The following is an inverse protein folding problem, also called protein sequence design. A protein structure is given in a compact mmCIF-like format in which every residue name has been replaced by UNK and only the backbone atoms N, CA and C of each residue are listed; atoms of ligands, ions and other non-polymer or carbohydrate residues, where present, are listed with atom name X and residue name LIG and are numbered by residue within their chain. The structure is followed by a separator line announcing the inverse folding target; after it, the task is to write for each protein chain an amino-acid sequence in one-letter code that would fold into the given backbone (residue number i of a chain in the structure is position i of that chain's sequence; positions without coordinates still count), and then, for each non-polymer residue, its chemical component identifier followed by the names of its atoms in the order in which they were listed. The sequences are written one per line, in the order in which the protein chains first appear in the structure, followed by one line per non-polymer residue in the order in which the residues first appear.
data_IF_936399803726
#
_entry.id   IF_936399803726
#
_cell.length_a   1.000
_cell.length_b   1.000
_cell.length_c   1.000
_cell.angle_alpha   90.00
_cell.angle_beta   90.00
_cell.angle_gamma   90.00
#
_symmetry.space_group_name_H-M   'P 1'
#
loop_
_entity.id
_entity.type
_entity.pdbx_description
1 polymer ?
#
# COMPACT_ATOMS: atom_id res chain seq x y z
N UNK A 1 32.63 3.14 12.06
CA UNK A 1 31.78 1.80 12.16
C UNK A 1 31.72 -0.11 12.05
N UNK A 2 32.35 -0.63 12.83
CA UNK A 2 32.22 -1.74 12.22
C UNK A 2 30.82 -3.04 11.79
N UNK A 3 31.24 -2.95 10.45
CA UNK A 3 30.16 -3.10 9.48
C UNK A 3 28.84 -4.51 10.17
N UNK A 4 28.43 -4.34 10.48
CA UNK A 4 27.49 -5.27 11.73
C UNK A 4 26.57 -5.72 10.33
N UNK A 5 26.44 -7.30 10.39
CA UNK A 5 26.24 -8.34 9.59
C UNK A 5 23.95 -7.98 10.09
N UNK A 6 23.73 -7.44 8.77
CA UNK A 6 22.03 -7.35 8.81
C UNK A 6 21.40 -8.66 7.93
N UNK A 7 20.48 -9.15 8.85
CA UNK A 7 20.16 -10.43 8.21
C UNK A 7 17.76 -9.94 8.06
N UNK A 8 17.16 -10.84 6.80
CA UNK A 8 15.88 -10.89 6.59
C UNK A 8 15.60 -11.94 7.35
N UNK A 9 15.03 -11.96 8.60
CA UNK A 9 14.79 -12.92 9.22
C UNK A 9 13.07 -13.27 8.71
N UNK A 10 11.98 -12.58 8.42
CA UNK A 10 10.42 -12.74 7.32
C UNK A 10 10.32 -11.76 6.21
N UNK A 11 9.74 -12.22 5.50
CA UNK A 11 9.20 -11.63 4.12
C UNK A 11 7.68 -11.89 4.50
N UNK A 12 6.90 -10.67 3.09
CA UNK A 12 5.49 -10.89 3.25
C UNK A 12 5.40 -10.70 1.88
N UNK A 13 4.45 -11.09 1.02
CA UNK A 13 4.22 -10.81 -0.63
C UNK A 13 2.91 -10.74 -0.88
N UNK A 14 2.44 -9.52 -1.18
CA UNK A 14 1.33 -9.43 -2.42
C UNK A 14 1.52 -9.22 -3.80
N UNK A 15 1.40 -9.76 -4.90
CA UNK A 15 0.76 -9.89 -6.44
C UNK A 15 0.01 -10.32 -6.77
N UNK A 16 -0.46 -9.72 -7.93
CA UNK A 16 -0.66 -10.56 -8.89
C UNK A 16 -0.75 -11.51 -9.03
N UNK A 17 0.35 -12.45 -8.95
CA UNK A 17 0.27 -14.09 -8.71
C UNK A 17 -0.03 -14.28 -7.42
N UNK A 18 -0.73 -13.80 -6.70
CA UNK A 18 -1.96 -14.36 -5.56
C UNK A 18 -0.90 -13.72 -4.01
N UNK A 19 -1.74 -14.09 -2.95
CA UNK A 19 -1.02 -13.74 -1.44
C UNK A 19 -0.19 -14.59 -0.91
N UNK A 20 0.61 -13.99 -0.43
CA UNK A 20 1.93 -14.94 0.71
C UNK A 20 3.06 -15.12 -0.40
N UNK A 21 4.44 -15.21 0.45
CA UNK A 21 5.62 -15.16 -0.18
C UNK A 21 5.87 -16.47 -0.83
N UNK A 22 5.33 -17.72 -0.23
CA UNK A 22 5.01 -18.98 -0.68
C UNK A 22 4.52 -18.94 -1.94
N UNK A 23 3.04 -18.71 -1.97
CA UNK A 23 2.23 -18.58 -3.31
C UNK A 23 3.02 -18.11 -4.65
N UNK A 24 3.30 -16.63 -4.16
CA UNK A 24 4.23 -15.54 -4.99
C UNK A 24 5.43 -16.76 -5.40
N UNK A 25 6.27 -17.05 -4.81
CA UNK A 25 7.65 -18.15 -5.46
C UNK A 25 7.22 -18.93 -5.92
N UNK A 26 6.30 -20.03 -5.64
CA UNK A 26 5.62 -21.30 -6.76
C UNK A 26 5.08 -20.54 -7.55
N UNK A 27 4.69 -20.09 -7.96
CA UNK A 27 3.60 -19.52 -8.90
C UNK A 27 5.31 -18.91 -9.97
N UNK A 28 5.97 -17.85 -9.10
CA UNK A 28 7.28 -17.39 -10.26
C UNK A 28 8.05 -18.47 -10.84
N UNK A 29 7.94 -19.45 -10.10
CA UNK A 29 9.32 -20.41 -10.36
C UNK A 29 8.73 -21.74 -11.52
N UNK A 30 7.04 -21.59 -11.34
CA UNK A 30 6.52 -22.19 -12.48
C UNK A 30 6.21 -21.47 -13.35
N UNK A 31 6.30 -19.94 -13.91
CA UNK A 31 6.22 -19.29 -14.99
C UNK A 31 4.91 -18.96 -14.91
N UNK A 32 3.99 -18.91 -13.86
CA UNK A 32 2.79 -18.17 -14.34
C UNK A 32 2.89 -16.75 -14.73
N UNK A 33 1.66 -16.18 -14.74
CA UNK A 33 1.44 -14.20 -15.22
C UNK A 33 0.14 -14.33 -14.57
N UNK A 34 0.37 -13.13 -13.34
CA UNK A 34 -0.89 -12.53 -12.81
C UNK A 34 -1.63 -11.31 -13.53
N UNK A 35 -0.79 -11.38 -14.84
CA UNK A 35 -1.35 -10.20 -16.03
C UNK A 35 -2.21 -10.76 -17.14
N UNK A 36 -3.55 -10.07 -17.14
CA UNK A 36 -4.49 -10.09 -17.48
C UNK A 36 -4.88 -8.89 -18.67
N UNK A 37 -5.16 -9.15 -19.84
CA UNK A 37 -5.60 -7.93 -20.77
C UNK A 37 -4.59 -6.39 -20.23
N UNK A 38 -3.32 -6.41 -19.54
CA UNK A 38 -2.34 -5.15 -19.58
C UNK A 38 -2.50 -5.24 -17.99
N UNK A 39 -3.75 -5.81 -16.95
CA UNK A 39 -3.64 -5.34 -15.69
C UNK A 39 -2.93 -6.66 -14.83
N UNK A 40 -2.63 -6.69 -13.90
CA UNK A 40 -1.88 -7.30 -12.52
C UNK A 40 -3.09 -6.96 -11.57
N UNK A 41 -3.97 -7.61 -11.48
CA UNK A 41 -5.24 -7.19 -10.22
C UNK A 41 -4.97 -8.25 -9.18
N UNK A 42 -4.91 -8.18 -8.01
CA UNK A 42 -5.35 -8.67 -7.00
C UNK A 42 -6.46 -8.37 -6.02
N UNK A 43 -6.83 -9.83 -6.83
CA UNK A 43 -8.49 -9.80 -6.92
C UNK A 43 -8.70 -10.90 -5.48
N UNK A 44 -8.26 -11.04 -4.85
CA UNK A 44 -8.40 -11.63 -3.08
C UNK A 44 -8.74 -11.12 -1.89
N UNK A 45 -8.48 -9.98 -2.35
CA UNK A 45 -8.53 -8.90 -1.31
C UNK A 45 -9.63 -8.01 -1.41
N UNK A 46 -10.48 -7.72 -0.76
CA UNK A 46 -11.88 -7.30 -1.30
C UNK A 46 -11.22 -5.59 -1.17
N UNK A 47 -12.43 -4.63 -2.23
CA UNK A 47 -11.92 -3.17 -2.18
C UNK A 47 -12.88 -2.72 -1.27
N UNK A 48 -12.25 -2.10 -0.19
CA UNK A 48 -13.26 -1.24 0.97
C UNK A 48 -13.15 0.19 0.17
N UNK A 49 -14.22 0.62 0.55
CA UNK A 49 -14.86 2.24 -0.16
C UNK A 49 -13.47 3.34 0.44
N UNK A 50 -13.50 3.00 1.67
CA UNK A 50 -12.51 3.79 2.52
C UNK A 50 -10.99 3.63 3.22
N UNK A 51 -10.59 2.42 2.36
CA UNK A 51 -8.85 2.42 3.00
C UNK A 51 -8.26 2.16 1.71
N UNK A 52 -7.36 3.00 1.88
CA UNK A 52 -6.49 2.82 0.66
C UNK A 52 -5.74 1.83 0.43
N UNK A 53 -5.46 1.29 -0.83
CA UNK A 53 -5.32 -0.53 -1.49
C UNK A 53 -4.00 -0.27 -0.96
N UNK A 54 -2.98 0.70 -0.77
CA UNK A 54 -1.89 0.55 -0.74
C UNK A 54 -1.26 0.13 0.76
N UNK A 55 -1.99 1.11 1.88
CA UNK A 55 -2.03 0.74 3.40
C UNK A 55 -2.46 -0.56 3.80
N UNK A 56 -3.92 -1.41 2.89
CA UNK A 56 -3.65 -2.71 3.26
C UNK A 56 -2.97 -3.70 2.74
N UNK A 57 -2.39 -3.56 1.40
CA UNK A 57 -1.42 -4.51 1.08
C UNK A 57 -0.11 -4.43 1.31
N UNK A 58 0.23 -3.84 2.48
CA UNK A 58 1.11 -3.12 3.21
C UNK A 58 1.33 -3.58 4.75
N UNK A 59 0.18 -3.85 5.23
CA UNK A 59 -0.13 -4.38 6.79
C UNK A 59 -0.34 -5.75 6.59
N UNK A 60 -1.01 -6.59 5.34
CA UNK A 60 -1.26 -7.70 5.08
C UNK A 60 0.18 -7.89 4.50
N UNK A 61 1.35 -7.63 3.91
CA UNK A 61 2.97 -8.61 3.83
C UNK A 61 3.72 -8.13 5.33
N UNK A 62 3.32 -6.89 5.75
CA UNK A 62 3.71 -6.86 6.74
C UNK A 62 3.52 -7.87 8.25
N UNK A 63 2.49 -8.13 8.29
CA UNK A 63 2.22 -9.07 9.45
C UNK A 63 2.34 -10.49 8.71
N UNK A 64 2.64 -11.07 7.67
CA UNK A 64 2.79 -12.10 7.00
C UNK A 64 4.52 -12.49 7.73
N UNK A 65 5.23 -11.33 7.31
CA UNK A 65 6.84 -11.31 7.60
C UNK A 65 6.97 -11.41 8.76
N UNK A 66 6.16 -10.34 9.61
CA UNK A 66 6.72 -10.75 11.24
C UNK A 66 6.22 -12.23 11.64
N UNK A 67 4.87 -12.58 11.18
CA UNK A 67 4.88 -14.07 11.83
C UNK A 67 6.00 -15.43 11.14
N UNK A 68 6.50 -14.91 9.85
CA UNK A 68 7.91 -15.55 9.51
C UNK A 68 8.82 -15.45 10.22
N UNK A 69 9.50 -14.34 10.90
CA UNK A 69 10.40 -14.11 11.52
C UNK A 69 9.49 -14.96 12.77
N UNK A 70 9.02 -14.92 13.11
CA UNK A 70 8.47 -15.89 15.08
C UNK A 70 8.02 -14.65 15.48
N UNK A 71 7.56 -13.67 14.97
CA UNK A 71 7.47 -12.25 15.37
C UNK A 71 5.37 -12.15 15.88
N UNK A 72 4.70 -11.65 17.02
CA UNK A 72 3.86 -11.56 16.85
C UNK A 72 3.11 -10.15 17.20
N UNK A 73 4.30 -8.96 17.23
CA UNK A 73 4.44 -7.43 17.13
C UNK A 73 5.84 -7.28 17.25
N UNK A 74 5.68 -5.75 16.88
CA UNK A 74 7.35 -5.34 16.78
C UNK A 74 7.36 -4.58 18.45
N UNK A 75 8.18 -4.32 18.83
CA UNK A 75 8.82 -3.36 20.21
C UNK A 75 8.82 -2.27 19.83
N UNK A 76 7.92 -0.83 20.77
CA UNK A 76 8.50 0.39 20.50
C UNK A 76 9.50 0.55 19.71
N UNK A 77 10.83 0.33 20.19
CA UNK A 77 12.20 0.73 19.83
C UNK A 77 12.39 0.28 18.47
N UNK A 78 11.40 -0.57 17.75
CA UNK A 78 11.86 -0.89 16.55
C UNK A 78 11.58 0.03 15.19
N UNK A 79 12.48 0.24 14.41
CA UNK A 79 12.54 1.07 13.22
C UNK A 79 11.84 0.52 12.19
N UNK A 80 10.06 1.34 11.94
CA UNK A 80 9.53 0.99 10.39
C UNK A 80 9.66 1.87 9.20
N UNK A 81 10.34 1.50 8.20
CA UNK A 81 10.21 2.23 6.81
C UNK A 81 8.90 1.62 6.14
N UNK A 82 8.57 2.52 5.55
CA UNK A 82 7.53 2.41 4.56
C UNK A 82 7.73 3.17 3.34
N UNK A 83 8.05 2.77 2.51
CA UNK A 83 8.17 3.33 0.90
C UNK A 83 6.99 3.04 0.03
N UNK A 84 6.33 3.90 -0.93
CA UNK A 84 5.60 4.19 -1.64
C UNK A 84 6.13 5.18 -2.58
N UNK A 85 5.20 4.23 -4.09
CA UNK A 85 5.56 5.56 -5.27
C UNK A 85 3.97 6.47 -5.52
N UNK A 86 3.07 5.62 -5.49
CA UNK A 86 1.81 6.33 -5.57
C UNK A 86 0.62 6.32 -4.37
N UNK A 87 1.25 5.99 -2.83
CA UNK A 87 0.45 5.75 -1.77
C UNK A 87 -1.17 5.88 -2.67
N UNK A 88 -1.78 6.73 -1.63
CA UNK A 88 -2.89 6.52 -1.91
C UNK A 88 -3.58 7.28 -2.63
N UNK A 89 -3.20 7.28 -3.89
CA UNK A 89 -3.70 7.79 -5.20
C UNK A 89 -5.26 7.54 -5.77
N UNK A 90 -5.37 6.28 -5.32
CA UNK A 90 -7.28 6.18 -5.52
C UNK A 90 -7.72 6.78 -4.65
N UNK A 91 -7.67 6.90 -3.38
CA UNK A 91 -8.58 7.73 -2.54
C UNK A 91 -8.82 9.33 -2.97
N UNK A 92 -7.66 9.60 -3.55
CA UNK A 92 -7.63 10.78 -4.35
C UNK A 92 -8.40 11.33 -5.06
N UNK A 93 -8.04 9.95 -6.26
CA UNK A 93 -8.78 10.57 -7.23
C UNK A 93 -10.67 10.15 -7.73
N UNK A 94 -10.70 9.30 -6.21
CA UNK A 94 -12.63 9.30 -6.18
C UNK A 94 -12.79 10.25 -5.38
N UNK A 95 -12.37 11.48 -4.57
CA UNK A 95 -12.62 12.76 -3.61
C UNK A 95 -12.79 13.78 -4.79
N UNK A 96 -11.48 13.46 -5.75
CA UNK A 96 -11.77 14.63 -6.84
C UNK A 96 -12.79 14.53 -7.99
N UNK A 97 -13.00 12.96 -8.24
CA UNK A 97 -14.10 12.50 -9.00
C UNK A 97 -15.53 13.24 -8.52
N UNK A 98 -15.52 13.15 -7.15
CA UNK A 98 -17.05 13.29 -6.45
C UNK A 98 -17.33 14.81 -6.45
N UNK A 99 -16.02 15.45 -6.30
CA UNK A 99 -16.39 16.98 -5.99
C UNK A 99 -16.49 17.61 -8.08
N UNK A 100 -15.81 16.73 -8.74
CA UNK A 100 -16.47 17.42 -10.29
C UNK A 100 -17.70 16.77 -10.08
N UNK A 101 -18.45 16.42 -10.00
CA UNK A 101 -19.96 15.42 -9.71
C UNK A 101 -20.68 16.66 -8.69
N UNK A 102 -19.88 18.06 -7.94
CA UNK A 102 -20.56 18.37 -7.48
C UNK A 102 -21.27 18.00 -6.27
N UNK A 103 -20.82 16.56 -5.59
CA UNK A 103 -20.95 16.28 -4.42
C UNK A 103 -20.44 16.32 -3.33
N UNK A 104 -19.56 17.23 -3.65
CA UNK A 104 -18.21 17.45 -2.23
C UNK A 104 -18.43 18.64 -2.98
N UNK A 105 -18.15 19.84 -1.68
CA UNK A 105 -17.69 21.29 -1.54
C UNK A 105 -15.99 21.40 -1.59
N UNK A 106 -16.06 22.44 -1.97
CA UNK A 106 -14.54 22.90 -1.69
C UNK A 106 -13.98 22.58 -0.48
N UNK A 107 -14.47 22.88 0.43
CA UNK A 107 -14.51 22.83 1.86
C UNK A 107 -14.03 21.53 2.13
N UNK A 108 -15.01 20.62 2.08
CA UNK A 108 -14.66 19.07 1.97
C UNK A 108 -13.33 18.68 1.51
N UNK A 109 -13.25 19.16 -0.12
CA UNK A 109 -11.90 18.64 -0.61
C UNK A 109 -11.17 19.34 0.00
N UNK A 110 -10.55 20.53 0.68
CA UNK A 110 -9.32 21.20 1.14
C UNK A 110 -9.14 20.17 2.57
N UNK A 111 -10.07 20.07 2.98
CA UNK A 111 -10.41 19.13 4.72
C UNK A 111 -9.10 17.89 4.23
N UNK A 112 -9.96 17.29 2.94
CA UNK A 112 -9.17 15.68 2.70
C UNK A 112 -7.73 16.10 2.32
N UNK A 113 -7.28 16.99 1.58
CA UNK A 113 -5.99 17.32 1.07
C UNK A 113 -5.20 18.02 2.19
N UNK A 114 -5.62 18.94 2.74
CA UNK A 114 -4.67 19.74 3.69
C UNK A 114 -3.73 18.92 5.00
N UNK A 115 -4.29 17.43 4.67
CA UNK A 115 -3.45 16.91 5.84
C UNK A 115 -2.27 16.12 4.81
N UNK A 116 -2.43 16.14 3.68
CA UNK A 116 -1.21 15.61 2.94
C UNK A 116 -0.35 16.49 2.26
N UNK A 117 0.62 16.07 2.05
CA UNK A 117 2.00 17.40 1.01
C UNK A 117 0.82 18.30 -0.03
N UNK A 118 0.33 17.36 -0.73
CA UNK A 118 -0.38 18.65 -2.06
C UNK A 118 -1.20 19.70 -1.18
N UNK A 119 -1.74 19.29 0.07
CA UNK A 119 -2.78 20.34 0.48
C UNK A 119 -1.79 21.88 0.91
N UNK A 120 -0.30 21.72 0.78
CA UNK A 120 0.48 22.99 0.37
C UNK A 120 0.77 23.34 -0.98
N UNK A 121 0.19 22.73 -2.31
CA UNK A 121 0.34 22.79 -3.44
C UNK A 121 -0.63 23.60 -3.79
N UNK A 122 -2.09 23.56 -2.80
CA UNK A 122 -2.89 24.57 -3.35
C UNK A 122 -2.75 25.78 -3.06
N UNK A 123 -2.45 25.58 -1.60
CA UNK A 123 -2.00 27.18 -1.21
C UNK A 123 -0.83 27.74 -2.38
N UNK A 124 -0.48 27.20 -2.74
CA UNK A 124 0.13 28.07 -3.97
C UNK A 124 -0.35 28.26 -5.24
N UNK A 125 -1.47 27.92 -5.51
CA UNK A 125 -2.21 28.21 -6.76
C UNK A 125 -3.17 29.18 -6.72
N UNK A 126 -3.27 29.69 -5.21
CA UNK A 126 -4.47 31.48 -4.43
C UNK A 126 -2.98 32.34 -4.76
#
# INVERSE_FOLDING_TARGET
MKNRAVCVTGMGAISCLGLGVNVFWERVRDAETGITDGLGSVAEIPVREHEGRAYEFSMIAAREALAQAGLEQLDPEDGFILATTTGQIDIWAKEFVEFLRQKSSQEDLEVIFRHQSLGALLDSLT
#
